data_IF_219256712621
#
_entry.id   IF_219256712621
#
_cell.length_a   1.000
_cell.length_b   1.000
_cell.length_c   1.000
_cell.angle_alpha   90.00
_cell.angle_beta   90.00
_cell.angle_gamma   90.00
#
_symmetry.space_group_name_H-M   'P 1'
#
loop_
_entity.id
_entity.type
_entity.pdbx_description
1 polymer ?
#
# COMPACT_ATOMS: atom_id res chain seq x y z
N UNK A 1 29.19 -13.39 14.50
CA UNK A 1 27.83 -13.19 15.16
C UNK A 1 26.63 -13.09 14.17
N UNK A 2 26.07 -13.61 13.23
CA UNK A 2 25.54 -13.56 12.52
C UNK A 2 23.78 -13.37 13.09
N UNK A 3 23.50 -12.29 12.91
CA UNK A 3 21.47 -11.94 13.72
C UNK A 3 20.88 -12.64 12.41
N UNK A 4 19.76 -14.26 13.08
CA UNK A 4 18.81 -14.73 11.97
C UNK A 4 17.49 -13.50 12.37
N UNK A 5 16.99 -12.92 12.01
CA UNK A 5 15.66 -12.68 11.42
C UNK A 5 15.05 -13.28 10.53
N UNK A 6 14.41 -14.16 11.19
CA UNK A 6 13.29 -15.37 11.04
C UNK A 6 11.68 -14.23 10.48
N UNK A 7 11.27 -14.73 9.62
CA UNK A 7 9.98 -14.18 8.93
C UNK A 7 9.03 -15.40 9.28
N UNK A 8 8.57 -15.28 10.23
CA UNK A 8 7.43 -16.28 10.38
C UNK A 8 5.76 -16.18 10.27
N UNK A 9 5.64 -16.26 8.65
CA UNK A 9 4.13 -15.97 8.32
C UNK A 9 3.19 -17.19 8.13
N UNK A 10 2.79 -17.25 9.72
CA UNK A 10 1.82 -18.78 9.90
C UNK A 10 0.27 -18.24 9.76
N UNK A 11 -0.15 -18.09 8.69
CA UNK A 11 -2.26 -18.16 8.52
C UNK A 11 -2.53 -19.06 8.07
N UNK A 12 -2.43 -20.34 8.60
CA UNK A 12 -3.39 -21.47 7.70
C UNK A 12 -5.05 -21.13 8.19
N UNK A 13 -5.50 -21.76 6.95
CA UNK A 13 -7.19 -21.71 6.74
C UNK A 13 -7.39 -22.93 7.51
N UNK A 14 -8.51 -23.01 8.71
CA UNK A 14 -8.87 -24.38 9.00
C UNK A 14 -10.35 -24.01 8.51
N UNK A 15 -10.97 -25.08 7.72
CA UNK A 15 -12.26 -24.91 7.28
C UNK A 15 -12.58 -26.11 7.87
N UNK A 16 -13.83 -25.75 8.93
CA UNK A 16 -15.43 -26.24 9.58
C UNK A 16 -16.02 -26.58 8.78
N UNK A 17 -16.30 -27.62 8.36
CA UNK A 17 -17.83 -28.10 7.85
C UNK A 17 -18.68 -28.50 9.07
N UNK A 18 -19.70 -27.61 9.34
CA UNK A 18 -20.47 -28.35 10.27
C UNK A 18 -21.76 -28.31 9.50
N UNK A 19 -22.29 -29.57 9.58
CA UNK A 19 -23.17 -30.62 8.94
C UNK A 19 -24.70 -30.14 9.99
N UNK A 20 -26.20 -30.50 9.63
CA UNK A 20 -26.96 -30.23 10.46
C UNK A 20 -28.04 -29.33 10.92
N UNK A 21 -28.97 -29.27 10.40
CA UNK A 21 -30.50 -28.25 10.28
C UNK A 21 -30.77 -29.24 11.21
N UNK A 22 -31.56 -28.32 12.17
CA UNK A 22 -32.29 -29.10 13.03
C UNK A 22 -33.73 -27.56 13.27
N UNK A 23 -34.35 -28.25 13.17
CA UNK A 23 -35.91 -27.52 13.62
C UNK A 23 -36.41 -27.11 14.64
N UNK A 24 -36.55 -25.71 15.68
CA UNK A 24 -37.47 -25.66 16.47
C UNK A 24 -38.21 -24.29 16.38
N UNK A 25 -39.58 -24.67 16.31
CA UNK A 25 -40.78 -23.79 16.24
C UNK A 25 -41.05 -23.96 17.60
N UNK A 26 -41.13 -22.28 17.96
CA UNK A 26 -41.63 -21.19 19.05
C UNK A 26 -42.64 -20.33 18.63
N UNK A 27 -43.63 -20.62 19.19
CA UNK A 27 -44.97 -19.50 19.32
C UNK A 27 -45.29 -18.08 19.49
N UNK A 28 -45.78 -17.19 18.91
CA UNK A 28 -46.72 -16.04 19.64
C UNK A 28 -46.74 -15.90 20.54
N UNK A 29 -46.53 -14.64 21.06
CA UNK A 29 -47.12 -13.93 22.21
C UNK A 29 -47.38 -12.41 21.95
N UNK A 30 -48.61 -12.05 21.87
CA UNK A 30 -48.70 -10.29 21.78
C UNK A 30 -49.57 -9.40 22.98
N UNK A 31 -48.87 -8.54 22.98
CA UNK A 31 -49.35 -7.53 23.67
C UNK A 31 -48.65 -6.19 24.04
N UNK A 32 -49.10 -4.82 23.93
CA UNK A 32 -48.76 -3.82 24.26
C UNK A 32 -47.10 -2.73 23.83
N UNK A 33 -48.01 -2.21 23.18
CA UNK A 33 -47.82 -0.43 23.07
C UNK A 33 -46.29 0.16 23.44
N UNK A 34 -45.35 0.86 23.13
CA UNK A 34 -45.15 2.11 23.59
C UNK A 34 -44.74 2.66 22.12
N UNK A 35 -45.29 3.80 22.12
CA UNK A 35 -44.72 4.40 20.77
C UNK A 35 -43.62 5.41 20.91
N UNK A 36 -42.59 5.20 20.11
CA UNK A 36 -41.43 6.10 19.89
C UNK A 36 -41.32 6.49 18.67
N UNK A 37 -41.72 7.63 18.43
CA UNK A 37 -42.04 8.50 17.25
C UNK A 37 -40.17 8.78 16.91
N UNK A 38 -39.79 7.89 15.79
CA UNK A 38 -38.51 8.14 14.81
C UNK A 38 -38.97 9.66 13.86
N UNK A 39 -38.19 10.35 14.32
CA UNK A 39 -38.27 11.43 13.53
C UNK A 39 -37.57 11.02 11.95
N UNK A 40 -38.60 10.78 11.06
CA UNK A 40 -38.30 11.03 9.63
C UNK A 40 -37.46 12.41 8.75
N UNK A 41 -36.55 12.93 8.81
CA UNK A 41 -35.69 14.20 8.13
C UNK A 41 -36.14 13.49 6.85
N UNK A 42 -37.11 14.64 5.71
CA UNK A 42 -37.51 14.20 4.47
C UNK A 42 -36.33 14.72 3.47
N UNK A 43 -36.30 13.93 2.45
CA UNK A 43 -35.97 14.07 1.25
C UNK A 43 -34.56 14.40 0.65
N UNK A 44 -33.72 13.30 0.19
CA UNK A 44 -33.77 13.75 -1.37
C UNK A 44 -32.67 14.73 -1.78
N UNK A 45 -31.38 14.94 -1.58
CA UNK A 45 -30.52 15.11 -2.63
C UNK A 45 -29.64 14.48 -3.73
N UNK A 46 -29.76 14.25 -4.74
CA UNK A 46 -28.58 12.78 -5.60
C UNK A 46 -27.52 13.37 -4.93
N UNK A 47 -27.25 12.71 -4.08
CA UNK A 47 -26.20 13.04 -3.12
C UNK A 47 -24.46 12.43 -3.37
N UNK A 48 -23.76 13.31 -4.17
CA UNK A 48 -22.70 12.63 -4.05
C UNK A 48 -22.43 12.54 -2.84
N UNK A 49 -21.81 10.72 -3.05
CA UNK A 49 -21.56 10.49 -2.05
C UNK A 49 -20.84 11.08 -1.26
N UNK A 50 -20.48 11.26 0.34
CA UNK A 50 -19.82 11.95 1.14
C UNK A 50 -17.87 11.68 0.83
N UNK A 51 -17.25 11.86 0.82
CA UNK A 51 -15.75 11.40 0.70
C UNK A 51 -14.92 11.30 1.34
N UNK A 52 -15.31 10.84 2.75
CA UNK A 52 -14.54 10.62 4.12
C UNK A 52 -14.08 9.63 4.14
N UNK A 53 -13.48 9.41 5.28
CA UNK A 53 -12.73 7.86 5.79
C UNK A 53 -13.99 7.72 6.44
N UNK A 54 -14.60 8.53 7.41
CA UNK A 54 -15.96 8.05 8.66
C UNK A 54 -16.72 7.43 7.85
N UNK A 55 -17.17 7.92 6.26
CA UNK A 55 -18.42 7.27 5.74
C UNK A 55 -17.80 6.45 4.90
N UNK A 56 -16.76 5.98 4.87
CA UNK A 56 -15.94 4.74 4.20
C UNK A 56 -15.99 3.90 5.44
N UNK A 57 -15.68 4.11 6.74
CA UNK A 57 -16.03 2.80 7.52
C UNK A 57 -16.92 2.70 8.04
N UNK A 58 -18.39 4.00 8.03
CA UNK A 58 -19.45 3.55 8.12
C UNK A 58 -19.84 2.01 6.87
N UNK A 59 -19.58 2.26 5.81
CA UNK A 59 -20.43 1.76 4.83
C UNK A 59 -19.86 -0.01 4.90
N UNK A 60 -18.25 0.02 5.33
CA UNK A 60 -17.66 -1.19 5.45
C UNK A 60 -17.63 -1.77 6.37
N UNK A 61 -17.89 -1.11 7.78
CA UNK A 61 -19.08 -2.22 8.63
C UNK A 61 -19.62 -2.89 8.50
N UNK A 62 -20.64 -1.99 8.00
CA UNK A 62 -22.43 -2.65 7.87
C UNK A 62 -22.14 -4.03 6.64
N UNK A 63 -20.96 -4.36 5.93
CA UNK A 63 -21.05 -5.80 5.18
C UNK A 63 -22.42 -5.84 3.56
N UNK A 64 -22.64 -4.58 3.60
CA UNK A 64 -24.03 -5.29 2.90
C UNK A 64 -23.61 -5.43 1.15
N UNK A 65 -23.67 -6.64 0.63
CA UNK A 65 -22.80 -6.79 -0.70
C UNK A 65 -22.27 -6.24 -1.91
N UNK A 66 -22.97 -4.95 -1.78
CA UNK A 66 -22.41 -4.37 -2.40
C UNK A 66 -20.81 -3.34 -2.87
N UNK A 67 -20.02 -3.70 -3.43
CA UNK A 67 -19.26 -3.36 -3.30
C UNK A 67 -18.97 -1.83 -3.96
N UNK A 68 -18.82 -0.87 -3.11
CA UNK A 68 -19.12 0.64 -3.17
C UNK A 68 -17.68 1.29 -3.29
N UNK A 69 -17.03 2.14 -4.24
CA UNK A 69 -16.09 2.68 -4.46
C UNK A 69 -15.76 4.06 -3.43
N UNK A 70 -15.08 4.34 -3.07
CA UNK A 70 -14.84 5.48 -2.23
C UNK A 70 -13.07 6.52 -3.08
N UNK A 71 -13.24 8.15 -3.12
CA UNK A 71 -12.32 8.40 -3.39
C UNK A 71 -12.49 9.90 -1.90
N UNK A 72 -11.01 9.29 -1.18
CA UNK A 72 -11.34 10.02 -0.32
C UNK A 72 -9.85 11.27 -0.38
N UNK A 73 -9.46 12.38 -0.08
CA UNK A 73 -8.50 13.07 0.06
C UNK A 73 -7.86 12.79 1.49
N UNK A 74 -6.68 11.92 1.54
CA UNK A 74 -6.10 11.77 2.85
C UNK A 74 -4.66 12.41 3.15
N UNK A 75 -4.27 12.54 4.12
CA UNK A 75 -3.09 12.92 4.62
C UNK A 75 -1.93 11.94 5.21
N UNK A 76 -0.69 11.53 4.74
CA UNK A 76 -0.19 11.26 4.61
C UNK A 76 0.71 10.99 6.13
N UNK A 77 -0.07 10.27 7.66
CA UNK A 77 0.71 11.04 8.75
C UNK A 77 1.95 10.14 9.36
N UNK A 78 1.79 8.88 8.88
CA UNK A 78 3.30 7.88 8.89
C UNK A 78 3.27 6.37 8.05
N UNK A 79 4.35 6.21 8.07
CA UNK A 79 4.94 4.39 7.66
C UNK A 79 4.90 3.80 8.53
N UNK A 80 4.06 2.46 8.73
CA UNK A 80 4.66 1.43 9.81
C UNK A 80 5.59 0.63 9.45
N UNK A 81 6.58 0.87 10.18
CA UNK A 81 7.78 -0.47 10.45
C UNK A 81 7.86 -1.88 10.69
N UNK A 82 7.09 -1.60 10.92
CA UNK A 82 6.97 -3.06 12.00
C UNK A 82 7.14 -4.64 11.45
N UNK A 83 6.79 -4.33 9.89
CA UNK A 83 6.12 -5.45 9.34
C UNK A 83 6.85 -5.25 7.90
N UNK A 84 8.29 -4.13 8.14
CA UNK A 84 8.66 -4.03 7.15
C UNK A 84 7.95 -3.03 5.98
N UNK A 85 8.89 -2.73 4.97
CA UNK A 85 7.91 -2.23 3.90
C UNK A 85 8.26 -2.96 2.60
N UNK A 86 8.93 -4.42 2.25
CA UNK A 86 8.99 -4.79 1.07
C UNK A 86 9.08 -6.27 1.66
N UNK A 87 8.76 -7.27 0.82
CA UNK A 87 8.57 -8.89 0.59
C UNK A 87 9.26 -9.27 -0.25
N UNK A 88 9.64 -10.75 0.11
CA UNK A 88 10.56 -11.90 -1.51
C UNK A 88 9.21 -12.11 -2.37
N UNK A 89 9.17 -11.67 -3.28
CA UNK A 89 8.34 -12.70 -4.09
C UNK A 89 8.30 -13.23 -5.34
N UNK A 90 7.63 -13.57 -6.08
CA UNK A 90 7.85 -14.95 -7.05
C UNK A 90 8.31 -13.91 -8.58
N UNK A 91 9.31 -14.42 -8.82
CA UNK A 91 10.11 -13.89 -10.75
C UNK A 91 9.11 -14.31 -11.53
N UNK A 92 8.01 -15.08 -11.46
CA UNK A 92 7.26 -15.50 -12.43
C UNK A 92 6.15 -14.28 -12.88
N UNK A 93 6.05 -14.51 -14.69
CA UNK A 93 5.92 -13.29 -14.99
C UNK A 93 4.19 -12.93 -14.97
N UNK A 94 3.43 -13.77 -14.65
CA UNK A 94 2.29 -13.85 -13.87
C UNK A 94 1.70 -13.70 -12.51
N UNK A 95 3.23 -14.58 -11.28
CA UNK A 95 2.91 -14.37 -10.16
C UNK A 95 3.81 -13.54 -9.59
N UNK A 96 3.01 -12.56 -8.89
CA UNK A 96 3.41 -11.47 -7.58
C UNK A 96 3.16 -11.94 -5.89
N UNK A 97 3.38 -13.29 -6.06
CA UNK A 97 2.71 -13.92 -4.46
C UNK A 97 4.31 -14.32 -4.16
N UNK A 98 4.14 -13.96 -2.78
CA UNK A 98 4.95 -13.76 -1.55
C UNK A 98 6.12 -15.43 -1.75
N UNK A 99 7.15 -15.25 -1.44
CA UNK A 99 8.18 -16.47 -1.36
C UNK A 99 8.38 -16.80 0.09
N UNK A 100 8.62 -17.81 0.09
CA UNK A 100 8.96 -18.29 1.60
C UNK A 100 10.37 -19.33 1.24
N UNK A 101 11.11 -18.42 2.74
CA UNK A 101 12.18 -19.50 2.70
C UNK A 101 12.20 -20.70 3.01
N UNK A 102 12.61 -21.85 2.91
CA UNK A 102 12.33 -23.41 3.44
C UNK A 102 14.19 -23.84 2.69
N UNK A 103 14.30 -24.53 3.79
CA UNK A 103 15.72 -25.15 3.22
C UNK A 103 17.22 -24.08 2.66
N UNK A 104 16.84 -23.43 3.00
CA UNK A 104 17.99 -22.04 2.29
C UNK A 104 17.42 -22.35 0.76
N UNK A 105 16.35 -22.01 0.33
CA UNK A 105 15.86 -21.89 -1.25
C UNK A 105 14.69 -21.28 -0.77
N UNK A 106 14.19 -20.08 -1.58
CA UNK A 106 12.98 -19.85 -1.70
C UNK A 106 11.91 -20.73 -2.43
N UNK A 107 10.57 -20.88 -2.26
CA UNK A 107 9.80 -21.86 -2.39
C UNK A 107 8.52 -21.03 -2.72
N UNK A 108 8.26 -20.76 -4.11
CA UNK A 108 6.29 -20.12 -4.19
C UNK A 108 5.38 -21.45 -3.96
N UNK A 109 4.65 -20.95 -3.30
CA UNK A 109 4.00 -22.48 -3.07
C UNK A 109 2.71 -22.23 -4.31
N UNK A 110 2.42 -21.15 -4.60
CA UNK A 110 1.75 -20.65 -5.65
C UNK A 110 2.03 -20.97 -7.46
N UNK A 111 3.06 -21.01 -7.51
CA UNK A 111 3.78 -21.69 -8.64
C UNK A 111 4.07 -23.29 -8.41
N UNK A 112 4.20 -23.23 -7.57
CA UNK A 112 5.00 -24.81 -6.86
C UNK A 112 6.37 -25.31 -7.36
N UNK A 113 7.21 -24.33 -7.40
CA UNK A 113 8.73 -23.82 -7.88
C UNK A 113 9.41 -23.10 -6.81
N UNK A 114 10.27 -23.39 -7.34
CA UNK A 114 12.06 -22.58 -6.52
C UNK A 114 12.01 -21.47 -7.19
N UNK A 115 12.26 -20.62 -6.17
CA UNK A 115 12.68 -19.29 -6.62
C UNK A 115 14.26 -19.21 -6.04
N UNK A 116 15.04 -18.79 -7.32
CA UNK A 116 16.81 -18.95 -6.94
C UNK A 116 17.04 -17.28 -6.16
N UNK A 117 16.36 -16.19 -7.19
CA UNK A 117 16.28 -14.85 -7.46
C UNK A 117 14.79 -13.99 -7.13
N UNK A 118 14.51 -14.14 -5.77
CA UNK A 118 13.12 -13.41 -5.17
C UNK A 118 13.29 -11.84 -6.10
N UNK A 119 12.39 -11.45 -6.36
CA UNK A 119 11.84 -9.82 -6.73
C UNK A 119 11.42 -9.30 -5.81
N UNK A 120 12.02 -8.27 -5.24
CA UNK A 120 11.56 -7.30 -3.83
C UNK A 120 10.51 -6.18 -4.54
N UNK A 121 9.49 -6.45 -3.82
CA UNK A 121 7.89 -5.84 -3.81
C UNK A 121 7.98 -5.09 -2.63
N UNK A 122 7.41 -3.82 -2.85
CA UNK A 122 6.52 -3.22 -1.90
C UNK A 122 5.28 -3.88 -1.19
N UNK A 123 5.17 -3.97 0.34
CA UNK A 123 4.08 -4.01 0.66
C UNK A 123 3.83 -2.67 2.01
N UNK A 124 3.69 -1.39 1.77
CA UNK A 124 3.37 0.04 2.69
C UNK A 124 2.02 -0.57 3.38
N UNK A 125 2.39 -0.43 4.80
CA UNK A 125 1.38 0.18 5.83
C UNK A 125 1.15 1.55 6.11
N UNK A 126 0.56 2.70 5.33
CA UNK A 126 0.62 4.00 5.48
C UNK A 126 -0.41 4.38 6.70
N UNK A 127 -0.36 5.07 7.89
CA UNK A 127 -1.14 5.57 8.86
C UNK A 127 -1.92 6.83 8.00
N UNK A 128 -2.89 7.14 7.62
CA UNK A 128 -3.82 8.00 7.23
C UNK A 128 -4.86 8.71 7.85
N UNK A 129 -4.82 10.03 7.36
CA UNK A 129 -6.08 11.01 7.87
C UNK A 129 -6.52 11.83 7.41
N UNK A 130 -7.38 12.08 7.55
CA UNK A 130 -8.37 13.07 6.98
C UNK A 130 -9.35 14.17 7.98
N UNK A 131 -10.05 14.80 7.95
CA UNK A 131 -10.59 15.59 9.15
C UNK A 131 -11.66 14.81 10.19
N UNK A 132 -11.58 13.74 9.13
CA UNK A 132 -13.19 12.83 9.95
C UNK A 132 -12.58 11.74 11.21
N UNK A 133 -11.97 11.04 9.90
CA UNK A 133 -11.12 9.87 10.57
C UNK A 133 -9.85 8.99 10.47
N UNK A 134 -9.16 8.71 10.82
CA UNK A 134 -8.01 7.82 10.71
C UNK A 134 -7.97 5.97 10.40
N UNK A 135 -7.71 5.86 9.61
CA UNK A 135 -7.03 4.26 9.03
C UNK A 135 -5.81 3.89 8.32
N UNK A 136 -5.56 2.57 8.27
CA UNK A 136 -4.00 2.37 7.72
C UNK A 136 -4.70 1.83 6.46
N UNK A 137 -3.52 1.77 5.67
CA UNK A 137 -3.65 1.41 4.19
C UNK A 137 -2.72 0.99 3.30
N UNK A 138 -2.72 -0.60 3.39
CA UNK A 138 -2.09 -1.18 2.52
C UNK A 138 -1.96 -0.97 1.15
N UNK A 139 -0.91 -0.52 0.94
CA UNK A 139 -0.22 -0.57 -0.51
C UNK A 139 0.51 -1.83 -0.92
N UNK A 140 0.81 -2.39 -1.93
CA UNK A 140 1.17 -3.55 -2.74
C UNK A 140 2.37 -2.34 -3.98
N UNK A 141 3.05 -3.25 -4.45
CA UNK A 141 4.22 -3.06 -5.69
C UNK A 141 3.96 -1.65 -6.39
N UNK A 142 2.65 -1.85 -7.73
CA UNK A 142 2.67 -0.71 -7.82
C UNK A 142 1.64 0.38 -8.02
N UNK A 143 0.84 0.38 -6.35
CA UNK A 143 -0.01 1.40 -6.14
C UNK A 143 1.78 2.25 -5.48
N UNK A 144 1.74 1.54 -4.68
CA UNK A 144 3.13 2.49 -3.29
C UNK A 144 4.33 3.04 -4.59
N UNK A 145 4.67 1.51 -5.85
CA UNK A 145 5.87 2.68 -6.44
C UNK A 145 5.76 3.95 -7.42
N UNK A 146 4.36 4.05 -7.74
CA UNK A 146 3.67 5.10 -8.37
C UNK A 146 3.22 6.38 -7.06
N UNK A 147 3.29 6.32 -5.59
CA UNK A 147 3.17 6.73 -4.40
C UNK A 147 4.84 7.47 -4.14
N UNK A 148 5.52 7.12 -4.00
CA UNK A 148 7.25 7.03 -3.60
C UNK A 148 7.44 7.37 -5.11
N UNK A 149 7.32 6.90 -6.28
CA UNK A 149 8.13 7.32 -7.85
C UNK A 149 9.63 6.73 -7.72
N UNK A 150 9.78 6.02 -6.88
CA UNK A 150 10.98 4.54 -7.09
C UNK A 150 10.49 3.12 -7.20
N UNK A 151 11.10 2.19 -7.74
CA UNK A 151 11.11 0.50 -7.00
C UNK A 151 11.95 0.26 -6.21
N UNK A 152 10.96 -0.57 -5.20
CA UNK A 152 11.21 -1.25 -4.35
C UNK A 152 13.42 -1.89 -4.38
N UNK A 153 13.41 -2.56 -5.61
CA UNK A 153 14.95 -2.73 -5.61
C UNK A 153 16.10 -1.39 -5.69
N UNK A 154 15.51 -0.28 -6.81
CA UNK A 154 16.16 0.80 -6.33
C UNK A 154 16.63 1.42 -4.92
N UNK A 155 15.87 1.21 -4.40
CA UNK A 155 15.88 1.17 -3.13
C UNK A 155 16.92 1.44 -2.03
N UNK A 156 17.00 -0.33 -2.24
CA UNK A 156 17.47 -1.45 -1.70
C UNK A 156 18.71 -1.19 -2.16
N UNK A 157 19.50 -0.73 -3.51
CA UNK A 157 20.37 -0.74 -4.12
C UNK A 157 21.30 0.54 -3.59
N UNK A 158 20.31 1.23 -2.81
CA UNK A 158 21.12 2.54 -2.59
C UNK A 158 21.51 2.40 -0.80
N UNK A 159 20.74 1.63 -0.29
CA UNK A 159 20.86 1.36 0.88
C UNK A 159 22.14 0.40 0.77
N UNK A 160 22.42 -0.59 0.09
CA UNK A 160 23.74 -1.39 0.14
C UNK A 160 24.95 -0.35 -0.10
N UNK A 161 24.91 0.75 -0.35
CA UNK A 161 26.06 1.43 -1.05
C UNK A 161 26.13 2.67 0.27
N UNK A 162 25.40 2.59 1.37
CA UNK A 162 25.44 3.30 1.99
C UNK A 162 25.85 2.99 3.40
N UNK A 163 26.07 3.65 4.52
CA UNK A 163 26.16 3.30 5.73
C UNK A 163 24.85 3.89 6.76
N UNK A 164 24.21 3.65 6.01
CA UNK A 164 22.47 4.12 6.69
C UNK A 164 22.09 3.08 7.20
N UNK A 165 21.67 3.01 8.52
CA UNK A 165 21.39 1.78 9.57
C UNK A 165 20.04 2.75 9.97
N UNK A 166 18.68 3.82 8.60
CA UNK A 166 17.83 3.99 9.35
C UNK A 166 16.47 3.08 9.09
N UNK A 167 15.62 3.60 9.84
CA UNK A 167 14.31 2.37 10.52
C UNK A 167 13.50 2.51 8.75
N UNK A 168 13.62 3.47 8.27
CA UNK A 168 12.90 3.57 7.03
C UNK A 168 13.81 4.48 5.55
N UNK A 169 13.93 4.17 4.87
CA UNK A 169 14.57 4.68 3.70
C UNK A 169 13.91 6.15 3.31
N UNK A 170 14.79 7.06 2.70
CA UNK A 170 14.66 8.24 2.95
C UNK A 170 13.17 8.68 1.84
N UNK A 171 13.41 7.87 0.77
CA UNK A 171 12.38 7.75 0.03
C UNK A 171 10.50 7.55 0.19
N UNK A 172 10.71 6.72 1.18
CA UNK A 172 9.33 6.43 1.74
C UNK A 172 9.15 7.42 3.56
N UNK A 173 10.39 7.75 3.72
CA UNK A 173 10.15 9.18 4.46
C UNK A 173 9.53 10.40 4.12
N UNK A 174 9.74 10.48 2.80
CA UNK A 174 9.49 11.94 2.21
C UNK A 174 8.16 11.88 1.70
N UNK A 175 7.63 10.78 2.35
CA UNK A 175 5.79 10.77 1.65
C UNK A 175 5.26 10.49 2.45
N UNK A 176 5.42 10.99 3.98
CA UNK A 176 5.18 11.68 4.78
C UNK A 176 4.62 13.18 4.98
N UNK A 177 3.26 13.13 5.54
CA UNK A 177 2.92 14.38 5.65
C UNK A 177 2.53 15.16 4.11
N UNK A 178 2.44 14.13 3.21
CA UNK A 178 1.83 14.83 1.86
C UNK A 178 0.57 14.35 1.64
N UNK A 179 0.05 14.72 0.74
CA UNK A 179 -1.92 14.31 0.81
C UNK A 179 -1.98 14.28 -0.70
N UNK A 180 -2.64 13.06 -0.85
CA UNK A 180 -3.08 12.22 -2.00
C UNK A 180 -4.57 12.10 -1.45
N UNK A 181 -5.55 11.69 -3.07
CA UNK A 181 -6.91 11.52 -3.24
C UNK A 181 -6.46 9.81 -3.72
N UNK A 182 -6.72 8.78 -2.68
CA UNK A 182 -6.78 7.35 -2.92
C UNK A 182 -7.97 6.84 -3.16
N UNK A 183 -8.22 5.78 -4.11
CA UNK A 183 -9.18 4.87 -4.07
C UNK A 183 -9.33 3.81 -3.59
N UNK A 184 -10.44 3.93 -2.34
CA UNK A 184 -11.26 3.22 -1.31
C UNK A 184 -12.28 2.17 -2.01
N UNK A 185 -12.09 0.71 -1.92
CA UNK A 185 -13.38 -0.08 -2.15
C UNK A 185 -13.77 -0.99 -1.00
N UNK A 186 -14.71 -0.61 -0.63
CA UNK A 186 -15.58 -0.96 0.81
C UNK A 186 -15.30 -2.65 1.49
N UNK A 187 -15.46 -3.13 0.22
CA UNK A 187 -14.85 -4.72 0.07
C UNK A 187 -14.12 -4.72 0.94
N UNK A 188 -12.36 -4.14 0.74
CA UNK A 188 -10.95 -3.84 0.95
C UNK A 188 -10.80 -4.38 2.14
N UNK A 189 -12.02 -3.81 3.40
CA UNK A 189 -11.75 -3.23 4.78
C UNK A 189 -11.47 -4.62 5.39
N UNK A 190 -10.39 -4.58 6.19
CA UNK A 190 -10.31 -5.73 7.31
C UNK A 190 -9.96 -5.17 8.73
N UNK A 191 -10.58 -5.48 9.65
CA UNK A 191 -10.26 -4.98 11.19
C UNK A 191 -9.33 -6.15 11.59
N UNK A 192 -8.71 -5.38 11.99
CA UNK A 192 -7.31 -5.76 12.76
C UNK A 192 -7.98 -5.64 14.69
N UNK A 193 -7.18 -6.54 15.91
CA UNK A 193 -7.32 -6.28 16.98
C UNK A 193 -7.31 -4.69 17.07
N UNK A 194 -6.48 -4.13 16.88
CA UNK A 194 -6.32 -2.55 17.19
C UNK A 194 -6.24 -1.66 16.10
N UNK A 195 -6.97 -1.92 14.81
CA UNK A 195 -6.78 -0.59 13.62
C UNK A 195 -7.74 -1.22 13.18
N UNK A 196 -8.17 -0.79 12.21
CA UNK A 196 -8.87 -0.92 10.47
C UNK A 196 -7.95 -0.54 9.69
N UNK A 197 -8.05 -1.25 8.60
CA UNK A 197 -7.23 -0.96 7.43
C UNK A 197 -8.32 -1.59 5.41
N UNK A 198 -7.55 -0.82 4.84
CA UNK A 198 -7.98 -1.02 3.63
C UNK A 198 -6.52 -1.43 2.84
N UNK A 199 -6.69 -2.67 1.80
CA UNK A 199 -5.68 -2.06 0.68
C UNK A 199 -6.26 -0.76 -0.09
N UNK A 200 -5.25 -0.70 -1.03
CA UNK A 200 -5.48 0.64 -1.98
C UNK A 200 -4.79 0.00 -3.18
N UNK A 201 -5.94 0.51 -4.28
CA UNK A 201 -5.58 -0.19 -5.49
C UNK A 201 -5.14 1.15 -6.58
N UNK A 202 -5.06 2.29 -6.19
CA UNK A 202 -4.86 3.29 -7.10
C UNK A 202 -4.60 4.82 -6.29
N UNK A 203 -3.75 5.69 -6.36
CA UNK A 203 -3.79 6.76 -6.53
C UNK A 203 -4.14 7.53 -7.84
N UNK A 204 -5.11 8.82 -7.41
CA UNK A 204 -4.95 9.68 -8.61
C UNK A 204 -3.89 10.47 -8.98
N UNK A 205 -2.91 10.90 -9.44
CA UNK A 205 -1.58 11.81 -9.50
C UNK A 205 -2.64 12.44 -10.11
N UNK A 206 -2.84 14.05 -9.39
CA UNK A 206 -2.92 15.41 -10.17
C UNK A 206 -1.96 15.64 -10.94
N UNK A 207 -2.20 16.00 -12.17
CA UNK A 207 -1.37 15.79 -13.24
C UNK A 207 -1.05 17.65 -12.88
N UNK A 208 -0.28 18.61 -12.84
CA UNK A 208 -0.25 19.94 -12.32
C UNK A 208 -0.82 20.24 -14.12
N UNK A 209 -1.37 21.48 -14.20
CA UNK A 209 -1.44 22.19 -15.22
C UNK A 209 -0.89 22.97 -15.18
N UNK A 210 0.37 22.55 -16.57
CA UNK A 210 1.30 23.47 -17.09
C UNK A 210 0.42 24.92 -17.55
N UNK A 211 0.69 26.46 -16.68
CA UNK A 211 0.51 27.32 -17.03
C UNK A 211 1.53 28.10 -17.44
N UNK A 212 2.05 28.20 -18.49
CA UNK A 212 2.77 29.32 -19.82
C UNK A 212 2.12 30.66 -19.66
N UNK A 213 2.67 31.82 -18.83
CA UNK A 213 2.39 33.04 -18.74
C UNK A 213 3.34 33.48 -17.71
N UNK A 214 4.13 34.31 -18.73
CA UNK A 214 5.04 34.86 -18.04
C UNK A 214 5.29 36.41 -17.40
N UNK A 215 5.26 36.55 -16.16
CA UNK A 215 6.72 37.83 -16.04
C UNK A 215 6.94 37.47 -14.14
N UNK A 216 8.36 38.22 -14.38
CA UNK A 216 9.07 38.11 -13.45
C UNK A 216 8.83 38.82 -11.85
N UNK A 217 9.11 38.38 -10.70
CA UNK A 217 9.79 38.80 -9.33
C UNK A 217 10.13 37.59 -8.58
N UNK A 218 12.10 37.70 -8.40
CA UNK A 218 12.39 36.97 -7.78
C UNK A 218 12.50 36.43 -5.67
N UNK A 219 12.00 35.23 -5.97
CA UNK A 219 11.85 34.73 -4.40
C UNK A 219 12.51 33.06 -4.57
N UNK A 220 13.51 32.56 -4.26
CA UNK A 220 13.90 31.53 -3.87
C UNK A 220 13.19 30.46 -3.16
N UNK A 221 12.47 29.57 -4.59
CA UNK A 221 11.96 28.10 -4.50
C UNK A 221 13.02 27.53 -4.97
N UNK A 222 13.64 26.23 -4.17
CA UNK A 222 14.71 25.00 -4.56
C UNK A 222 13.89 24.43 -5.39
N UNK A 223 14.49 24.45 -6.42
CA UNK A 223 14.38 23.27 -7.08
C UNK A 223 14.29 21.55 -7.10
N UNK A 224 13.68 21.11 -6.28
CA UNK A 224 13.45 20.24 -5.87
C UNK A 224 13.18 18.66 -6.84
N UNK A 225 12.89 19.15 -7.86
CA UNK A 225 12.32 18.26 -9.17
C UNK A 225 13.16 17.63 -10.14
N UNK A 226 14.58 17.65 -10.19
CA UNK A 226 15.57 17.06 -10.99
C UNK A 226 17.04 16.52 -10.09
N UNK A 227 17.46 17.07 -8.92
CA UNK A 227 18.41 16.79 -8.47
C UNK A 227 18.64 14.86 -7.94
N UNK A 228 17.52 14.81 -7.51
CA UNK A 228 17.49 13.60 -6.67
C UNK A 228 17.73 12.45 -8.03
N UNK A 229 16.68 12.80 -8.84
CA UNK A 229 17.03 11.50 -10.04
C UNK A 229 17.67 11.69 -10.90
N UNK A 230 18.72 12.75 -11.09
CA UNK A 230 19.76 12.91 -11.81
C UNK A 230 21.15 12.46 -10.80
N UNK A 231 20.98 12.11 -9.61
CA UNK A 231 22.08 10.82 -8.39
C UNK A 231 21.70 10.11 -9.21
N UNK A 232 20.20 9.29 -9.16
CA UNK A 232 19.93 8.04 -9.45
C UNK A 232 20.24 7.54 -10.45
N UNK A 233 20.34 8.57 -11.48
CA UNK A 233 20.31 7.76 -13.38
C UNK A 233 21.71 7.67 -13.68
N UNK A 234 23.12 7.91 -12.87
CA UNK A 234 24.45 8.31 -13.33
C UNK A 234 24.73 6.81 -13.28
N UNK A 235 24.72 5.97 -14.58
CA UNK A 235 25.49 4.58 -14.64
C UNK A 235 26.86 4.99 -14.55
N UNK A 236 27.76 3.93 -13.75
CA UNK A 236 29.28 4.07 -13.84
C UNK A 236 29.88 3.89 -15.00
N UNK A 237 30.17 5.02 -15.45
CA UNK A 237 31.19 4.96 -16.72
C UNK A 237 32.19 3.68 -16.90
N UNK A 238 31.82 2.75 -17.37
CA UNK A 238 32.68 1.24 -17.64
C UNK A 238 34.21 2.14 -18.32
N UNK A 239 35.54 2.61 -17.92
CA UNK A 239 36.52 3.02 -18.35
C UNK A 239 36.91 1.88 -19.09
N UNK A 240 36.55 1.45 -20.58
CA UNK A 240 37.13 0.34 -21.22
C UNK A 240 38.54 0.52 -21.50
N UNK A 241 39.89 -0.02 -20.43
CA UNK A 241 40.84 -0.11 -20.67
C UNK A 241 41.25 -0.81 -22.52
N UNK A 242 41.55 0.07 -22.89
CA UNK A 242 41.94 -0.12 -24.65
C UNK A 242 43.35 -0.99 -24.32
N UNK A 243 43.21 -2.15 -25.43
CA UNK A 243 44.59 -3.25 -25.83
C UNK A 243 46.15 -2.04 -26.28
N UNK A 244 46.89 -2.63 -25.69
CA UNK A 244 47.96 -2.31 -26.50
C UNK A 244 48.61 -3.53 -27.39
N UNK A 245 48.70 -2.98 -28.58
CA UNK A 245 48.91 -3.38 -29.37
C UNK A 245 50.59 -3.41 -29.57
N UNK A 246 51.57 -4.35 -29.31
CA UNK A 246 52.37 -4.21 -29.38
C UNK A 246 53.01 -4.87 -31.28
N UNK A 247 53.46 -4.58 -32.30
CA UNK A 247 53.54 -5.43 -33.78
C UNK A 247 55.35 -6.19 -33.74
N UNK A 248 55.11 -6.65 -34.42
CA UNK A 248 56.52 -7.07 -35.19
C UNK A 248 57.67 -6.92 -34.39
N UNK A 249 58.57 -7.77 -34.25
CA UNK A 249 59.49 -8.77 -34.81
C UNK A 249 60.13 -10.07 -34.82
#
# INVERSE_FOLDING_TARGET
>A
MAYETGYVTNVGRTIQQKTGSKTLDFNLANSSGAKFSKELLPVGCSDAKPRTLENLLMWSRNRKRDATTFYCTVRIDNVRTKNGWKFPSCEGKKCRKSVTRSNGRFLCESCNKNVDYPVLRYRIELEVSDNTAEVVVVMFNETASSLVKCTADLIVEYEDQGDHHLPLPEALANIVGTSHTLEFKSHTYYEHNTYESFTCWRTKTTKGMDESGGSSMAGGSRAFETSVFKRLLRHPSVTTLSKVNEAKK
#
